data_IF_240798581723
#
_entry.id   IF_240798581723
#
_cell.length_a   1.000
_cell.length_b   1.000
_cell.length_c   1.000
_cell.angle_alpha   90.00
_cell.angle_beta   90.00
_cell.angle_gamma   90.00
#
_symmetry.space_group_name_H-M   'P 1'
#
loop_
_entity.id
_entity.type
_entity.pdbx_description
1 polymer ?
#
# COMPACT_ATOMS: atom_id res chain seq x y z
N UNK A 1 12.19 -11.88 -5.96
CA UNK A 1 10.73 -11.38 -6.90
C UNK A 1 10.77 -12.91 -7.11
N UNK A 2 11.54 -13.38 -8.48
CA UNK A 2 10.88 -14.39 -8.88
C UNK A 2 10.65 -15.84 -8.25
N UNK A 3 10.88 -16.10 -7.01
CA UNK A 3 10.53 -16.55 -5.90
C UNK A 3 9.68 -16.60 -5.03
N UNK A 4 9.35 -15.04 -5.03
CA UNK A 4 7.67 -15.04 -3.94
C UNK A 4 6.76 -15.08 -5.42
N UNK A 5 6.98 -14.97 -6.16
CA UNK A 5 6.37 -15.22 -7.48
C UNK A 5 5.53 -16.94 -7.53
N UNK A 6 6.43 -17.37 -7.61
CA UNK A 6 6.00 -18.93 -7.83
C UNK A 6 5.51 -19.29 -6.47
N UNK A 7 5.76 -18.89 -5.27
CA UNK A 7 4.87 -19.28 -4.46
C UNK A 7 3.71 -19.14 -4.26
N UNK A 8 3.43 -17.75 -4.85
CA UNK A 8 1.91 -16.91 -5.62
C UNK A 8 1.18 -18.32 -6.58
N UNK A 9 1.91 -18.96 -7.53
CA UNK A 9 1.51 -19.49 -8.68
C UNK A 9 1.22 -18.27 -9.35
N UNK A 10 1.79 -17.53 -9.95
CA UNK A 10 2.09 -16.39 -10.74
C UNK A 10 2.73 -16.76 -11.51
N UNK A 11 2.07 -16.57 -12.89
CA UNK A 11 2.36 -16.56 -14.58
C UNK A 11 3.35 -15.47 -14.82
N UNK A 12 4.28 -14.89 -14.68
CA UNK A 12 5.25 -13.78 -14.60
C UNK A 12 6.29 -14.35 -15.24
N UNK A 13 6.86 -12.82 -16.21
CA UNK A 13 8.06 -12.99 -16.77
C UNK A 13 9.23 -12.57 -16.05
N UNK A 14 10.46 -12.41 -16.22
CA UNK A 14 11.58 -11.76 -15.81
C UNK A 14 11.25 -10.49 -15.61
N UNK A 15 10.89 -9.86 -16.87
CA UNK A 15 10.79 -8.26 -16.85
C UNK A 15 9.71 -7.73 -15.69
N UNK A 16 8.52 -8.30 -15.95
CA UNK A 16 7.47 -7.98 -15.52
C UNK A 16 8.07 -8.24 -13.55
N UNK A 17 8.80 -9.56 -12.91
CA UNK A 17 9.36 -9.43 -11.96
C UNK A 17 10.69 -8.06 -11.51
N UNK A 18 10.95 -7.46 -12.58
CA UNK A 18 12.05 -6.65 -12.39
C UNK A 18 11.21 -5.25 -12.23
N UNK A 19 10.18 -4.67 -12.94
CA UNK A 19 9.60 -3.72 -12.91
C UNK A 19 9.19 -3.57 -11.48
N UNK A 20 8.36 -4.44 -10.93
CA UNK A 20 7.43 -4.75 -9.86
C UNK A 20 8.82 -4.65 -8.71
N UNK A 21 9.72 -5.07 -8.64
CA UNK A 21 10.79 -4.67 -7.96
C UNK A 21 11.57 -3.35 -7.79
N UNK A 22 12.04 -2.91 -8.92
CA UNK A 22 11.86 -1.03 -8.63
C UNK A 22 11.48 -0.12 -8.43
N UNK A 23 9.76 -0.61 -8.78
CA UNK A 23 8.76 0.49 -8.02
C UNK A 23 8.44 -0.44 -6.59
N UNK A 24 9.16 -1.24 -5.97
CA UNK A 24 9.15 -1.43 -4.22
C UNK A 24 10.22 -0.86 -3.59
N UNK A 25 10.75 -0.05 -4.22
CA UNK A 25 11.71 0.81 -3.70
C UNK A 25 12.93 -0.29 -2.53
N UNK A 26 13.18 -1.32 -2.89
CA UNK A 26 13.88 -2.26 -2.47
C UNK A 26 13.59 -2.56 -1.14
N UNK A 27 12.42 -2.77 -1.03
CA UNK A 27 11.50 -3.05 0.46
C UNK A 27 10.55 -4.34 0.15
N UNK A 28 11.42 -5.44 0.76
CA UNK A 28 10.69 -6.90 0.14
C UNK A 28 9.03 -6.97 0.20
N UNK A 29 8.94 -6.42 1.48
CA UNK A 29 7.19 -6.34 1.87
C UNK A 29 6.14 -5.53 0.63
N UNK A 30 7.12 -4.30 0.15
CA UNK A 30 6.27 -3.93 -0.86
C UNK A 30 6.10 -4.23 -2.24
N UNK A 31 6.96 -4.83 -2.50
CA UNK A 31 7.25 -5.83 -3.48
C UNK A 31 6.13 -6.81 -3.72
N UNK A 32 6.22 -7.85 -2.29
CA UNK A 32 4.77 -8.65 -2.12
C UNK A 32 3.46 -8.07 -1.97
N UNK A 33 3.28 -6.71 -2.04
CA UNK A 33 2.27 -5.95 -1.79
C UNK A 33 1.59 -6.30 -3.22
N UNK A 34 2.84 -5.37 -4.30
CA UNK A 34 2.56 -5.16 -5.80
C UNK A 34 2.70 -6.11 -6.22
N UNK A 35 3.08 -7.23 -5.77
CA UNK A 35 3.00 -8.35 -6.40
C UNK A 35 1.74 -8.74 -6.54
N UNK A 36 0.46 -8.85 -5.39
CA UNK A 36 -0.48 -9.20 -5.58
C UNK A 36 -1.73 -8.60 -6.07
N UNK A 37 -1.66 -6.97 -6.31
CA UNK A 37 -2.13 -5.91 -7.09
C UNK A 37 -1.90 -6.33 -8.34
N UNK A 38 -0.84 -6.77 -8.85
CA UNK A 38 -0.47 -6.72 -10.01
C UNK A 38 -1.09 -8.24 -10.52
N UNK A 39 -0.93 -9.55 -9.79
CA UNK A 39 -1.57 -10.43 -9.87
C UNK A 39 -3.08 -9.98 -10.21
N UNK A 40 -3.59 -9.90 -9.12
CA UNK A 40 -4.85 -9.00 -9.20
C UNK A 40 -5.85 -8.42 -10.35
N UNK A 41 -4.76 -7.32 -10.80
CA UNK A 41 -4.74 -6.55 -12.11
C UNK A 41 -4.46 -7.78 -13.15
N UNK A 42 -3.86 -8.67 -13.44
CA UNK A 42 -3.75 -9.19 -14.65
C UNK A 42 -4.67 -10.47 -14.52
N UNK A 43 -5.45 -10.86 -13.35
CA UNK A 43 -6.36 -11.81 -13.43
C UNK A 43 -7.98 -11.20 -14.06
N UNK A 44 -8.32 -9.94 -13.48
CA UNK A 44 -9.25 -9.16 -13.92
C UNK A 44 -9.52 -8.40 -15.23
N UNK A 45 -8.42 -8.13 -15.81
CA UNK A 45 -7.89 -7.34 -17.55
C UNK A 45 -7.01 -7.79 -18.19
N UNK A 46 -6.58 -8.85 -17.61
CA UNK A 46 -6.04 -9.74 -19.14
C UNK A 46 -5.92 -11.23 -18.97
N UNK A 47 -5.05 -11.81 -19.24
CA UNK A 47 -4.79 -13.32 -19.19
C UNK A 47 -4.03 -13.92 -18.37
N UNK A 48 -4.28 -13.58 -17.05
CA UNK A 48 -3.63 -13.86 -16.01
C UNK A 48 -1.99 -14.04 -16.39
N UNK A 49 -1.20 -13.46 -16.89
CA UNK A 49 0.01 -13.02 -17.28
C UNK A 49 0.80 -12.14 -17.23
N UNK A 50 1.50 -11.96 -16.43
CA UNK A 50 2.68 -10.39 -16.18
C UNK A 50 3.81 -10.23 -16.49
N UNK A 51 3.73 -9.74 -17.66
CA UNK A 51 4.55 -9.27 -18.40
C UNK A 51 5.29 -7.82 -18.04
N UNK A 52 5.74 -7.26 -18.57
CA UNK A 52 6.83 -5.78 -18.54
C UNK A 52 5.35 -4.77 -18.39
N UNK A 53 4.73 -5.22 -19.61
CA UNK A 53 3.69 -4.04 -19.72
C UNK A 53 2.41 -4.38 -19.23
N UNK A 54 1.96 -5.19 -18.76
CA UNK A 54 0.73 -5.59 -17.47
C UNK A 54 1.35 -5.03 -15.96
N UNK A 55 2.26 -5.43 -15.66
CA UNK A 55 3.34 -4.69 -14.65
C UNK A 55 3.07 -3.42 -14.44
N UNK A 56 3.37 -3.14 -15.61
CA UNK A 56 3.01 -1.23 -15.87
C UNK A 56 2.24 -0.53 -15.60
N UNK A 57 1.30 -1.51 -16.27
CA UNK A 57 0.03 -0.65 -16.69
C UNK A 57 -0.70 -0.85 -15.26
N UNK A 58 -0.46 -1.70 -14.22
CA UNK A 58 -0.73 -1.93 -13.10
C UNK A 58 -0.15 -1.34 -12.09
N UNK A 59 0.92 -0.92 -11.94
CA UNK A 59 1.40 0.13 -11.28
C UNK A 59 1.36 1.41 -11.07
N UNK A 60 1.07 1.64 -12.73
CA UNK A 60 0.67 3.10 -13.14
C UNK A 60 -1.08 3.25 -12.51
N UNK A 61 -1.65 2.26 -12.74
CA UNK A 61 -2.99 2.66 -12.42
C UNK A 61 -3.43 2.28 -10.47
N UNK A 62 -1.84 1.87 -9.86
CA UNK A 62 -1.98 1.97 -8.60
C UNK A 62 -1.43 3.14 -7.94
N UNK A 63 -1.15 4.20 -8.97
CA UNK A 63 -1.21 5.84 -8.58
C UNK A 63 -0.36 5.95 -7.31
N UNK A 64 0.94 5.61 -6.78
CA UNK A 64 2.12 6.02 -6.03
C UNK A 64 2.43 7.31 -6.66
N UNK A 65 2.07 8.12 -4.95
CA UNK A 65 2.71 9.53 -5.33
C UNK A 65 4.36 9.31 -5.42
N UNK A 66 5.09 10.70 -5.62
CA UNK A 66 6.25 11.41 -5.40
C UNK A 66 7.17 10.47 -4.36
N UNK A 67 6.25 10.81 -3.20
CA UNK A 67 6.85 10.33 -1.17
C UNK A 67 6.77 8.66 -1.01
N UNK A 68 5.72 7.86 -2.55
CA UNK A 68 5.52 6.77 -2.27
C UNK A 68 4.70 6.06 -1.71
N UNK A 69 3.30 6.67 -1.42
CA UNK A 69 2.35 6.18 -0.84
C UNK A 69 1.19 6.08 -1.96
N UNK A 70 1.37 4.81 -2.10
CA UNK A 70 0.37 4.20 -2.66
C UNK A 70 -2.03 4.83 -2.32
N UNK A 71 -2.67 4.76 -3.38
CA UNK A 71 -4.20 4.48 -3.07
C UNK A 71 -4.95 4.06 -1.54
N UNK A 72 -4.18 3.30 -0.83
CA UNK A 72 -4.41 2.97 0.77
C UNK A 72 -3.72 3.55 1.53
N UNK A 73 -2.02 3.60 1.45
CA UNK A 73 -1.47 4.32 2.58
C UNK A 73 -2.78 5.90 2.84
N UNK A 74 -2.65 6.79 0.98
CA UNK A 74 -3.79 7.59 1.50
C UNK A 74 -4.72 8.20 1.93
N UNK A 75 -5.39 6.73 1.90
CA UNK A 75 -7.01 6.43 2.13
C UNK A 75 -7.40 6.22 3.82
N UNK A 76 -5.99 5.49 4.05
CA UNK A 76 -5.53 5.11 5.16
C UNK A 76 -5.41 6.37 6.27
N UNK A 77 -4.38 7.64 5.69
CA UNK A 77 -3.78 8.76 6.21
C UNK A 77 -5.21 9.50 6.23
N UNK A 78 -5.99 9.54 5.53
CA UNK A 78 -7.21 11.00 5.56
C UNK A 78 -8.42 10.25 6.06
N UNK A 79 -8.38 8.65 6.20
CA UNK A 79 -9.32 8.37 7.07
C UNK A 79 -9.22 8.95 8.75
N UNK A 80 -8.04 8.41 8.83
CA UNK A 80 -7.72 9.60 10.50
C UNK A 80 -7.63 10.79 10.92
N UNK A 81 -7.43 11.58 9.68
CA UNK A 81 -7.44 12.71 9.88
C UNK A 81 -8.83 13.80 9.86
N UNK A 82 -9.52 13.35 8.44
CA UNK A 82 -10.93 13.86 8.20
C UNK A 82 -11.39 12.81 8.75
N UNK A 83 -12.24 12.06 9.17
CA UNK A 83 -13.56 11.00 9.45
C UNK A 83 -13.29 10.80 11.28
N UNK A 84 -11.94 10.43 11.76
CA UNK A 84 -11.57 10.42 13.17
C UNK A 84 -10.48 11.87 13.91
N UNK A 85 -10.82 12.99 12.84
CA UNK A 85 -10.35 14.24 13.45
C UNK A 85 -8.43 14.06 13.91
N UNK A 86 -7.53 13.07 13.45
CA UNK A 86 -6.41 12.75 13.71
C UNK A 86 -6.19 11.53 14.59
N UNK A 87 -7.12 11.12 15.39
CA UNK A 87 -7.27 9.94 15.91
C UNK A 87 -7.10 10.41 17.94
N UNK A 88 -7.12 9.59 18.58
CA UNK A 88 -6.65 8.08 18.20
C UNK A 88 -7.94 7.12 18.17
N UNK A 89 -7.74 6.57 16.95
CA UNK A 89 -8.37 5.70 16.31
C UNK A 89 -7.83 4.07 16.91
N UNK A 90 -9.09 2.92 16.76
CA UNK A 90 -8.56 1.75 17.24
C UNK A 90 -8.61 1.37 15.54
N UNK A 91 -7.40 -0.24 15.39
CA UNK A 91 -7.46 -0.78 14.27
C UNK A 91 -8.64 -1.43 13.82
N UNK A 92 -9.77 -1.88 14.64
CA UNK A 92 -11.20 -2.38 14.05
C UNK A 92 -11.82 -1.45 13.24
N UNK A 93 -12.19 -0.19 13.70
CA UNK A 93 -12.70 0.71 13.45
C UNK A 93 -12.04 1.85 11.83
N UNK A 94 -10.71 1.64 11.73
CA UNK A 94 -9.99 2.19 10.78
C UNK A 94 -10.42 0.69 9.91
N UNK A 95 -10.35 -0.59 10.05
CA UNK A 95 -10.62 -1.93 9.13
C UNK A 95 -11.94 -1.47 8.13
N UNK A 96 -12.81 -0.88 9.13
CA UNK A 96 -14.14 -0.67 8.89
C UNK A 96 -14.19 0.81 7.89
N UNK A 97 -13.72 1.53 8.59
CA UNK A 97 -13.38 2.72 7.89
C UNK A 97 -13.33 3.16 6.77
N UNK A 98 -12.08 1.84 5.98
CA UNK A 98 -11.55 1.80 4.84
C UNK A 98 -11.88 0.57 4.02
N UNK A 99 -12.79 -0.03 4.99
CA UNK A 99 -13.10 -1.45 3.83
C UNK A 99 -12.07 -2.45 3.82
N UNK A 100 -11.18 -2.19 4.41
CA UNK A 100 -10.15 -3.18 4.70
C UNK A 100 -9.58 -4.24 6.06
N UNK A 101 -9.07 -5.54 5.68
CA UNK A 101 -8.82 -6.24 6.91
C UNK A 101 -8.12 -5.64 7.59
N UNK A 102 -7.73 -5.49 9.25
CA UNK A 102 -6.67 -5.15 9.91
C UNK A 102 -5.31 -5.69 9.98
N UNK A 103 -5.05 -7.09 9.42
CA UNK A 103 -3.76 -7.53 9.63
C UNK A 103 -3.33 -7.02 8.36
N UNK A 104 -3.75 -7.09 7.16
CA UNK A 104 -3.54 -6.20 5.92
C UNK A 104 -2.90 -4.63 6.47
N UNK A 105 -3.89 -3.70 6.97
CA UNK A 105 -3.49 -2.23 7.89
C UNK A 105 -2.27 -2.94 8.79
N UNK A 106 -1.83 -3.57 9.47
CA UNK A 106 -0.86 -3.45 10.54
C UNK A 106 -0.02 -4.09 9.82
N UNK A 107 0.60 -5.26 9.29
CA UNK A 107 1.39 -5.73 8.56
C UNK A 107 1.82 -5.24 7.12
N UNK A 108 0.99 -4.52 6.62
CA UNK A 108 1.48 -4.00 5.08
C UNK A 108 1.56 -2.39 5.29
N UNK A 109 0.42 -2.32 5.54
CA UNK A 109 0.57 -0.45 5.75
C UNK A 109 1.05 0.39 6.71
N UNK A 110 1.08 0.27 8.07
CA UNK A 110 1.61 0.59 8.93
C UNK A 110 3.54 0.50 9.20
N UNK A 111 3.42 -0.37 8.53
CA UNK A 111 5.21 -0.30 8.88
C UNK A 111 5.81 0.67 8.23
N UNK A 112 5.15 1.05 6.71
CA UNK A 112 5.76 2.19 5.80
C UNK A 112 5.62 3.46 7.00
N UNK A 113 4.53 3.57 6.91
CA UNK A 113 4.08 5.03 7.39
C UNK A 113 4.21 5.46 8.62
N UNK A 114 4.57 4.04 9.95
CA UNK A 114 5.46 4.52 11.15
C UNK A 114 6.80 4.97 10.78
N UNK A 115 7.32 3.89 10.08
CA UNK A 115 9.03 3.93 9.44
C UNK A 115 9.13 5.80 8.86
N UNK A 116 8.47 6.13 7.93
CA UNK A 116 8.50 7.47 7.39
C UNK A 116 7.93 8.48 8.55
N UNK A 117 7.10 8.52 9.38
CA UNK A 117 6.94 9.40 10.77
C UNK A 117 5.43 10.17 10.12
N UNK A 118 4.63 9.40 9.43
CA UNK A 118 3.52 10.06 9.29
C UNK A 118 2.34 9.28 9.98
N UNK A 119 2.43 8.07 10.75
CA UNK A 119 1.55 7.87 11.30
C UNK A 119 2.27 7.01 12.81
N UNK A 120 1.56 7.35 13.93
CA UNK A 120 1.98 6.97 15.03
C UNK A 120 1.09 6.08 15.97
N UNK A 121 1.55 4.76 16.49
CA UNK A 121 0.76 3.75 17.20
C UNK A 121 0.57 4.39 18.81
N UNK A 122 -0.21 4.58 19.79
CA UNK A 122 -0.34 4.73 20.91
C UNK A 122 -1.23 3.30 21.90
N UNK A 123 -1.08 3.75 22.84
CA UNK A 123 -1.94 2.39 23.48
C UNK A 123 -3.39 2.77 23.56
N UNK A 124 -3.85 3.84 23.04
CA UNK A 124 -5.37 4.05 22.75
C UNK A 124 -5.42 3.95 21.16
N UNK A 125 -4.86 3.57 20.30
CA UNK A 125 -4.99 3.83 18.84
C UNK A 125 -3.76 4.47 18.17
N UNK A 126 -4.06 4.85 16.53
CA UNK A 126 -3.46 5.55 15.73
C UNK A 126 -3.81 6.86 15.67
N UNK A 127 -2.82 7.69 15.61
CA UNK A 127 -2.75 9.09 15.37
C UNK A 127 -1.93 9.53 13.71
N UNK A 128 -2.10 10.56 13.19
CA UNK A 128 -1.75 11.15 12.31
C UNK A 128 -1.23 12.10 12.52
N UNK A 129 0.15 11.96 12.02
CA UNK A 129 1.20 13.10 12.51
C UNK A 129 0.96 14.74 11.92
N UNK A 130 1.66 15.38 12.39
CA UNK A 130 2.26 16.49 11.91
C UNK A 130 2.58 16.26 10.40
N UNK A 131 3.51 15.91 9.91
CA UNK A 131 4.21 15.68 9.05
C UNK A 131 2.71 14.61 7.31
N UNK A 132 1.80 14.17 8.12
CA UNK A 132 1.14 13.93 7.54
C UNK A 132 -0.17 14.99 7.32
N UNK A 133 -0.46 15.78 8.07
CA UNK A 133 -1.03 17.08 7.33
C UNK A 133 -0.59 17.60 6.48
N UNK A 134 0.70 17.62 6.74
CA UNK A 134 1.73 18.58 6.15
C UNK A 134 1.98 17.97 4.32
N UNK A 135 1.76 16.66 4.29
CA UNK A 135 1.70 16.24 3.32
C UNK A 135 0.62 16.29 1.98
N UNK A 136 -0.34 16.21 3.21
CA UNK A 136 -1.64 16.56 2.34
C UNK A 136 -2.28 17.65 2.49
N UNK A 137 -1.42 18.68 2.58
CA UNK A 137 -1.79 20.28 2.93
C UNK A 137 -3.12 20.63 3.73
N UNK A 138 -3.48 20.05 5.22
CA UNK A 138 -4.44 20.15 5.56
C UNK A 138 -3.95 20.75 6.47
N UNK A 139 -4.56 22.05 7.03
CA UNK A 139 -4.44 22.41 7.96
C UNK A 139 -5.09 22.06 9.11
N UNK A 140 -4.23 21.91 10.33
CA UNK A 140 -4.53 20.98 11.61
C UNK A 140 -5.81 22.28 12.76
#
# INVERSE_FOLDING_TARGET
MQRSAQCLGLSMDSEGALEVARRARGTPRIANRLLRRVRDYAEVKGDGHICAQTADRALNMLDVDHQGFDYMDRKLLLAIMEKFSGGPVGIDNLAAAIGEEKDTIEDVLEPFLIQQGYLQRTPRGRIATDRAYLHFGIEK
#
